data_IF_715016320214
#
_entry.id   IF_715016320214
#
_cell.length_a   1.000
_cell.length_b   1.000
_cell.length_c   1.000
_cell.angle_alpha   90.00
_cell.angle_beta   90.00
_cell.angle_gamma   90.00
#
_symmetry.space_group_name_H-M   'P 1'
#
loop_
_entity.id
_entity.type
_entity.pdbx_description
1 polymer ?
#
# COMPACT_ATOMS: atom_id res chain seq x y z
N UNK A 1 -27.25 27.57 17.32
CA UNK A 1 -27.79 27.64 18.37
C UNK A 1 -26.45 27.66 19.04
N UNK A 2 -26.34 27.91 20.24
CA UNK A 2 -25.15 27.94 21.63
C UNK A 2 -25.37 27.11 22.40
N UNK A 3 -24.22 26.23 23.22
CA UNK A 3 -24.31 25.51 23.99
C UNK A 3 -24.43 26.12 25.43
N UNK A 4 -25.55 25.97 26.43
CA UNK A 4 -25.99 26.65 27.29
C UNK A 4 -25.09 25.91 28.70
N UNK A 5 -25.13 26.90 29.26
CA UNK A 5 -24.54 26.11 30.99
C UNK A 5 -25.21 25.56 31.66
N UNK A 6 -26.63 25.24 31.41
CA UNK A 6 -28.21 24.83 32.16
C UNK A 6 -28.11 23.14 31.13
N UNK A 7 -27.60 23.19 29.99
CA UNK A 7 -27.81 22.02 28.84
C UNK A 7 -26.48 20.91 29.69
N UNK A 8 -25.50 21.75 29.84
CA UNK A 8 -23.94 20.85 30.70
C UNK A 8 -24.42 20.87 31.88
N UNK A 9 -25.43 21.56 32.54
CA UNK A 9 -25.58 20.78 34.34
C UNK A 9 -26.18 19.61 33.76
N UNK A 10 -27.38 19.58 32.69
CA UNK A 10 -28.13 18.39 32.52
C UNK A 10 -27.11 17.34 32.77
N UNK A 11 -26.28 17.65 31.60
CA UNK A 11 -25.40 16.42 30.90
C UNK A 11 -24.71 15.64 32.77
N UNK A 12 -24.00 16.57 33.21
CA UNK A 12 -23.74 15.87 34.58
C UNK A 12 -24.13 14.89 35.65
N UNK A 13 -25.78 15.94 35.41
CA UNK A 13 -26.50 14.74 35.79
C UNK A 13 -27.10 13.55 35.23
N UNK A 14 -26.92 13.17 33.88
CA UNK A 14 -27.27 12.09 33.48
C UNK A 14 -26.00 11.55 33.66
N UNK A 15 -24.65 12.01 33.25
CA UNK A 15 -23.71 10.99 33.73
C UNK A 15 -23.32 10.46 34.74
N UNK A 16 -23.89 11.09 35.72
CA UNK A 16 -23.45 10.45 37.03
C UNK A 16 -24.54 9.62 37.83
N UNK A 17 -25.79 9.60 37.00
CA UNK A 17 -27.06 8.66 37.17
C UNK A 17 -26.85 7.42 37.14
N UNK A 18 -26.04 7.43 36.01
CA UNK A 18 -25.57 6.04 34.88
C UNK A 18 -24.45 5.46 36.22
N UNK A 19 -24.83 3.79 36.40
CA UNK A 19 -23.90 3.20 37.53
C UNK A 19 -22.70 2.90 36.80
N UNK A 20 -23.18 2.87 35.53
CA UNK A 20 -22.16 1.99 34.70
C UNK A 20 -21.01 2.96 34.11
N UNK A 21 -21.08 3.83 33.99
CA UNK A 21 -20.54 5.31 33.68
C UNK A 21 -19.32 5.64 34.59
N UNK A 22 -19.34 5.11 35.66
CA UNK A 22 -18.39 5.44 36.79
C UNK A 22 -17.57 4.73 36.96
N UNK A 23 -17.35 3.29 36.37
CA UNK A 23 -17.16 1.89 36.34
C UNK A 23 -16.08 2.09 35.42
N UNK A 24 -16.66 2.24 34.05
CA UNK A 24 -15.72 3.09 32.65
C UNK A 24 -15.20 4.07 32.65
N UNK A 25 -15.40 4.72 33.61
CA UNK A 25 -14.68 6.08 33.85
C UNK A 25 -13.30 6.02 34.26
N UNK A 26 -13.24 4.87 35.27
CA UNK A 26 -12.17 4.66 36.15
C UNK A 26 -11.35 3.37 35.06
N UNK A 27 -11.71 2.73 34.59
CA UNK A 27 -10.82 2.05 33.87
C UNK A 27 -10.56 2.53 32.24
N UNK A 28 -11.05 3.41 31.74
CA UNK A 28 -10.43 4.25 30.70
C UNK A 28 -9.48 5.36 31.10
N UNK A 29 -9.91 5.85 32.18
CA UNK A 29 -8.86 7.35 32.60
C UNK A 29 -7.26 6.69 33.17
N UNK A 30 -7.33 5.53 33.79
CA UNK A 30 -6.41 4.66 34.12
C UNK A 30 -5.29 3.85 33.02
N UNK A 31 -6.38 3.28 32.20
CA UNK A 31 -5.84 2.34 31.21
C UNK A 31 -5.47 2.79 29.64
N UNK A 32 -6.46 4.24 29.25
CA UNK A 32 -6.87 4.39 27.88
C UNK A 32 -8.18 3.68 27.29
N UNK A 33 -8.32 4.06 26.15
CA UNK A 33 -9.58 3.42 25.50
C UNK A 33 -9.40 2.21 25.06
N UNK A 34 -8.38 1.47 23.95
CA UNK A 34 -8.17 0.66 23.38
C UNK A 34 -7.92 -0.77 25.10
N UNK A 35 -6.90 -0.29 25.93
CA UNK A 35 -6.56 -1.44 26.70
C UNK A 35 -7.67 -1.41 27.52
N UNK A 36 -8.89 -0.80 27.85
CA UNK A 36 -10.16 -0.82 28.88
C UNK A 36 -10.78 -1.52 28.11
N UNK A 37 -10.83 -1.30 26.72
CA UNK A 37 -12.13 -1.96 26.27
C UNK A 37 -11.56 -3.38 25.01
N UNK A 38 -10.40 -3.79 25.23
CA UNK A 38 -9.42 -4.96 24.48
C UNK A 38 -10.37 -6.28 24.67
N UNK A 39 -11.30 -6.99 23.89
CA UNK A 39 -11.33 -8.90 23.48
C UNK A 39 -10.87 -9.13 23.94
N UNK A 40 -10.42 -10.06 24.81
CA UNK A 40 -9.30 -11.31 24.93
C UNK A 40 -9.92 -12.38 24.21
N UNK A 41 -11.29 -12.82 24.34
CA UNK A 41 -11.95 -13.94 23.35
C UNK A 41 -11.38 -13.91 21.98
N UNK A 42 -11.32 -12.93 21.46
CA UNK A 42 -10.78 -13.04 19.69
C UNK A 42 -9.47 -13.88 19.58
N UNK A 43 -8.35 -14.40 21.08
CA UNK A 43 -7.04 -15.33 20.78
C UNK A 43 -7.74 -16.89 20.21
N UNK A 44 -8.94 -16.84 20.39
CA UNK A 44 -9.87 -18.28 20.60
C UNK A 44 -9.85 -18.60 18.79
N UNK A 45 -9.67 -17.16 18.42
CA UNK A 45 -9.75 -17.29 16.63
C UNK A 45 -8.23 -17.08 16.42
N UNK A 46 -7.85 -16.22 16.80
CA UNK A 46 -6.28 -16.14 16.31
C UNK A 46 -5.25 -16.71 17.02
N UNK A 47 -5.04 -18.31 16.26
CA UNK A 47 -4.02 -19.34 17.15
C UNK A 47 -3.16 -19.07 16.34
N UNK A 48 -3.11 -18.03 14.91
CA UNK A 48 -1.98 -18.21 14.24
C UNK A 48 -1.71 -19.28 12.91
N UNK A 49 -2.92 -20.76 13.12
CA UNK A 49 -2.71 -21.68 12.10
C UNK A 49 -3.32 -21.47 11.39
N UNK A 50 -3.61 -21.92 10.13
CA UNK A 50 -3.88 -21.92 8.20
C UNK A 50 -4.13 -22.83 7.75
N UNK A 51 -5.13 -23.45 7.09
CA UNK A 51 -4.76 -24.87 6.35
C UNK A 51 -4.25 -24.29 4.89
N UNK A 52 -4.62 -23.19 4.65
CA UNK A 52 -3.51 -23.15 3.19
C UNK A 52 -3.07 -21.77 3.51
N UNK A 53 -1.67 -22.21 3.27
CA UNK A 53 0.15 -21.08 3.38
C UNK A 53 0.36 -21.63 1.97
N UNK A 54 1.40 -20.15 1.70
CA UNK A 54 1.84 -19.95 0.58
C UNK A 54 3.48 -20.41 1.10
N UNK A 55 4.42 -20.43 0.24
CA UNK A 55 6.06 -20.26 0.56
C UNK A 55 6.06 -19.02 1.34
N UNK A 56 6.99 -19.41 2.43
CA UNK A 56 7.04 -17.56 3.46
C UNK A 56 8.79 -17.58 3.16
N UNK A 57 9.20 -16.35 2.82
CA UNK A 57 10.49 -15.82 2.20
C UNK A 57 11.75 -15.12 2.97
N UNK A 58 10.43 -14.90 4.46
CA UNK A 58 11.58 -13.91 5.03
C UNK A 58 11.21 -12.37 5.32
N UNK A 59 10.95 -11.94 6.71
CA UNK A 59 10.22 -11.14 7.16
C UNK A 59 11.22 -10.19 6.58
N UNK A 60 10.19 -8.56 6.25
CA UNK A 60 10.51 -7.34 5.64
C UNK A 60 10.14 -6.18 7.03
N UNK A 61 11.36 -5.17 7.01
CA UNK A 61 11.20 -3.68 7.75
C UNK A 61 11.25 -2.65 6.69
N UNK A 62 9.75 -1.97 6.60
CA UNK A 62 10.17 -0.54 5.76
C UNK A 62 10.06 0.49 6.57
N UNK A 63 10.63 0.29 7.92
CA UNK A 63 10.28 1.37 9.29
C UNK A 63 9.94 2.50 8.87
N UNK A 64 10.66 4.12 9.16
CA UNK A 64 9.79 5.27 9.39
C UNK A 64 9.84 5.53 7.87
N UNK A 65 8.97 4.99 6.82
CA UNK A 65 8.80 5.25 5.42
C UNK A 65 7.02 4.75 5.03
N UNK A 66 6.87 5.06 4.08
CA UNK A 66 5.35 4.96 3.47
C UNK A 66 5.45 4.06 1.86
N UNK A 67 6.59 3.08 1.98
CA UNK A 67 6.74 1.97 1.37
C UNK A 67 6.46 0.72 1.38
N UNK A 68 5.32 0.70 2.30
CA UNK A 68 4.31 -0.58 1.93
C UNK A 68 4.05 -1.29 0.76
N UNK A 69 3.61 -0.56 -0.17
CA UNK A 69 3.13 -0.97 -1.49
C UNK A 69 4.64 -1.91 -2.44
N UNK A 70 5.96 -0.98 -2.30
CA UNK A 70 6.73 -1.60 -3.00
C UNK A 70 7.13 -3.26 -2.28
N UNK A 71 7.12 -3.07 -0.68
CA UNK A 71 7.51 -4.12 -0.21
C UNK A 71 6.52 -5.08 -0.42
N UNK A 72 5.39 -5.16 0.09
CA UNK A 72 3.95 -5.80 -0.50
C UNK A 72 4.79 -6.56 -2.11
N UNK A 73 4.85 -5.42 -3.06
CA UNK A 73 4.76 -6.03 -4.37
C UNK A 73 5.96 -6.63 -4.42
N UNK A 74 7.22 -6.67 -3.70
CA UNK A 74 8.26 -7.20 -3.89
C UNK A 74 8.08 -8.67 -2.98
N UNK A 75 7.37 -8.71 -1.85
CA UNK A 75 7.32 -10.01 -1.27
C UNK A 75 6.62 -10.86 -2.16
N UNK A 76 5.45 -11.03 -3.03
CA UNK A 76 4.60 -11.71 -4.19
C UNK A 76 5.85 -12.04 -5.49
N UNK A 77 7.22 -11.91 -5.46
CA UNK A 77 7.93 -11.96 -5.61
C UNK A 77 8.85 -12.87 -5.39
N UNK A 78 9.00 -13.31 -3.94
CA UNK A 78 10.07 -13.80 -3.39
C UNK A 78 9.84 -15.86 -3.58
N UNK A 79 8.20 -16.44 -3.77
CA UNK A 79 8.32 -18.01 -3.91
C UNK A 79 9.43 -18.25 -4.85
N UNK A 80 9.39 -17.82 -6.25
CA UNK A 80 9.66 -18.30 -7.26
C UNK A 80 11.15 -18.16 -7.42
N UNK A 81 11.91 -16.99 -6.76
CA UNK A 81 12.98 -16.98 -6.29
C UNK A 81 13.98 -17.67 -5.65
N UNK A 82 13.09 -17.92 -4.54
CA UNK A 82 13.56 -18.57 -3.65
C UNK A 82 13.70 -20.08 -4.16
N UNK A 83 12.52 -20.46 -5.07
CA UNK A 83 12.53 -21.56 -5.66
C UNK A 83 14.01 -21.68 -6.64
N UNK A 84 13.85 -20.91 -7.80
CA UNK A 84 15.10 -20.79 -8.77
C UNK A 84 16.16 -20.77 -8.25
N UNK A 85 16.91 -19.93 -6.72
CA UNK A 85 17.93 -20.11 -6.44
C UNK A 85 17.88 -21.53 -4.76
N UNK A 86 16.84 -22.25 -4.87
CA UNK A 86 17.01 -22.72 -3.70
C UNK A 86 17.52 -22.50 -2.37
N UNK A 87 17.02 -21.41 -1.94
CA UNK A 87 17.16 -21.03 -0.95
C UNK A 87 16.22 -21.00 0.03
N UNK A 88 16.22 -20.70 1.92
CA UNK A 88 15.20 -20.69 2.74
C UNK A 88 14.31 -19.66 2.63
N UNK A 89 15.05 -18.14 2.57
CA UNK A 89 14.98 -16.74 2.61
C UNK A 89 15.32 -15.85 1.32
N UNK A 90 14.83 -15.33 1.06
CA UNK A 90 15.30 -13.69 0.11
C UNK A 90 14.37 -12.84 0.28
N UNK A 91 15.76 -11.57 0.24
CA UNK A 91 14.99 -9.78 0.29
C UNK A 91 15.70 -9.12 -0.92
N UNK A 92 14.46 -8.85 -1.87
CA UNK A 92 14.59 -7.60 -2.89
C UNK A 92 15.26 -6.29 -2.47
N UNK A 93 16.21 -5.52 -2.95
CA UNK A 93 16.58 -4.56 -2.52
C UNK A 93 15.22 -3.18 -2.87
N UNK A 94 14.36 -2.95 -1.65
CA UNK A 94 13.36 -1.67 -1.49
C UNK A 94 13.73 -0.85 -1.89
N UNK A 95 15.37 -0.40 -1.28
CA UNK A 95 15.79 0.90 -1.54
C UNK A 95 16.36 0.93 -3.20
N UNK A 96 16.60 -0.04 -3.74
CA UNK A 96 16.83 0.51 -5.45
C UNK A 96 15.70 0.40 -6.30
N UNK A 97 14.53 -0.45 -5.66
CA UNK A 97 12.81 0.39 -6.22
C UNK A 97 12.81 1.80 -5.68
N UNK A 98 12.73 1.96 -4.77
CA UNK A 98 12.39 3.80 -3.80
C UNK A 98 13.64 4.51 -4.89
N UNK A 99 14.74 4.20 -4.77
CA UNK A 99 15.58 5.08 -5.74
C UNK A 99 14.92 5.44 -7.19
N UNK A 100 14.45 4.70 -8.01
CA UNK A 100 13.77 5.00 -9.29
C UNK A 100 12.30 5.35 -9.61
N UNK A 101 11.65 4.99 -7.74
CA UNK A 101 10.68 5.57 -7.92
C UNK A 101 10.37 6.91 -7.46
N UNK A 102 11.37 7.58 -6.65
CA UNK A 102 11.68 8.88 -6.14
C UNK A 102 11.70 10.27 -7.87
N UNK A 103 12.80 9.26 -8.33
CA UNK A 103 13.11 9.85 -10.02
C UNK A 103 11.75 9.95 -10.29
N UNK A 104 10.98 9.06 -10.70
CA UNK A 104 10.11 8.99 -11.79
C UNK A 104 8.57 9.66 -11.47
N UNK A 105 8.19 9.65 -10.27
CA UNK A 105 7.19 10.46 -9.44
C UNK A 105 7.78 12.06 -9.60
N UNK A 106 8.93 12.01 -9.88
CA UNK A 106 9.62 14.12 -9.33
C UNK A 106 9.20 14.13 -11.12
N UNK A 107 9.61 13.03 -12.01
CA UNK A 107 9.61 13.54 -13.54
C UNK A 107 7.83 13.17 -13.72
N UNK A 108 6.99 12.74 -13.29
CA UNK A 108 5.93 12.82 -13.86
C UNK A 108 4.96 14.03 -12.73
N UNK A 109 5.35 14.75 -11.78
CA UNK A 109 5.14 15.41 -11.30
C UNK A 109 5.60 16.76 -11.99
N UNK A 110 6.26 17.23 -12.54
CA UNK A 110 7.29 18.38 -13.09
C UNK A 110 6.46 18.49 -14.65
N UNK A 111 5.89 16.70 -15.58
CA UNK A 111 5.22 17.13 -16.56
C UNK A 111 4.01 17.49 -16.21
N UNK A 112 3.34 16.80 -15.17
CA UNK A 112 1.81 17.55 -14.79
C UNK A 112 1.75 19.10 -14.80
N UNK A 113 2.77 19.63 -14.04
CA UNK A 113 2.85 21.05 -14.28
C UNK A 113 3.11 21.82 -15.22
N UNK A 114 4.00 21.47 -16.60
CA UNK A 114 4.14 21.21 -17.62
C UNK A 114 2.89 21.61 -18.40
N UNK A 115 1.90 20.50 -18.48
CA UNK A 115 0.82 20.34 -19.04
C UNK A 115 -0.15 21.29 -18.74
N UNK A 116 -0.55 21.58 -17.72
CA UNK A 116 -1.27 22.59 -16.84
C UNK A 116 -1.35 23.62 -16.13
N UNK A 117 0.02 24.55 -17.55
CA UNK A 117 -0.03 26.14 -16.91
C UNK A 117 -0.88 26.90 -15.90
N UNK A 118 -2.22 26.71 -16.65
CA UNK A 118 -3.53 27.16 -16.18
C UNK A 118 -4.60 27.27 -14.59
N UNK A 119 -3.56 26.25 -13.90
CA UNK A 119 -4.07 25.45 -12.56
C UNK A 119 -3.68 27.05 -12.17
N UNK A 120 -4.35 27.31 -10.91
CA UNK A 120 -4.07 28.33 -9.73
C UNK A 120 -3.31 27.97 -8.07
N UNK A 121 -3.13 28.36 -7.31
CA UNK A 121 -2.48 27.91 -6.45
C UNK A 121 -3.50 27.18 -5.38
N UNK A 122 -4.61 27.74 -5.56
CA UNK A 122 -6.30 27.17 -4.23
C UNK A 122 -6.80 25.99 -5.56
N UNK A 123 -6.56 25.72 -6.80
CA UNK A 123 -7.20 24.47 -7.23
C UNK A 123 -7.01 23.17 -6.69
N UNK A 124 -8.13 22.69 -6.64
CA UNK A 124 -7.92 21.25 -5.72
C UNK A 124 -6.88 20.33 -6.42
N UNK A 125 -6.88 20.25 -7.84
CA UNK A 125 -6.10 19.35 -8.40
C UNK A 125 -4.80 19.94 -8.47
N UNK A 126 -4.54 20.93 -8.56
CA UNK A 126 -3.13 21.70 -8.33
C UNK A 126 -2.43 21.38 -6.74
N UNK A 127 -3.16 21.65 -5.92
CA UNK A 127 -2.66 20.72 -4.47
C UNK A 127 -2.39 19.69 -4.34
N UNK A 128 -3.54 18.68 -4.96
CA UNK A 128 -2.70 17.13 -5.25
C UNK A 128 -1.23 17.07 -5.98
N UNK A 129 -1.45 17.69 -6.88
CA UNK A 129 -0.32 17.75 -7.82
C UNK A 129 1.44 18.30 -7.01
N UNK A 130 1.41 19.01 -5.66
CA UNK A 130 2.30 19.47 -4.91
C UNK A 130 2.49 18.50 -4.10
N UNK A 131 1.72 17.62 -3.60
CA UNK A 131 1.91 16.94 -2.93
C UNK A 131 2.76 15.47 -3.56
N UNK A 132 2.57 15.65 -4.70
CA UNK A 132 2.75 13.82 -5.46
C UNK A 132 4.33 13.75 -5.20
N UNK A 133 5.24 14.70 -6.39
CA UNK A 133 6.25 14.45 -6.75
C UNK A 133 7.46 13.89 -5.58
N UNK A 134 7.09 14.08 -4.09
CA UNK A 134 8.09 13.95 -3.16
C UNK A 134 7.93 12.55 -2.05
N UNK A 135 6.55 12.12 -2.06
CA UNK A 135 6.19 11.66 -1.12
C UNK A 135 6.60 9.99 -1.60
N UNK A 136 6.17 8.90 -0.41
CA UNK A 136 6.68 7.79 -0.60
C UNK A 136 5.27 6.54 -1.20
N UNK A 137 4.00 6.75 -0.98
CA UNK A 137 3.06 6.10 -1.25
C UNK A 137 2.91 6.09 -2.44
N UNK A 138 2.25 4.87 -2.81
CA UNK A 138 2.17 4.69 -4.12
C UNK A 138 1.06 3.12 -4.66
N UNK A 139 1.23 2.83 -5.79
CA UNK A 139 -0.25 1.65 -5.85
C UNK A 139 0.50 0.60 -6.87
N UNK A 140 0.08 -0.67 -6.68
CA UNK A 140 0.53 -1.81 -7.79
C UNK A 140 0.77 -1.72 -8.64
N UNK A 141 0.28 -1.12 -9.85
CA UNK A 141 0.62 -0.14 -11.18
C UNK A 141 2.21 0.34 -11.65
N UNK A 142 2.19 1.27 -10.50
CA UNK A 142 3.36 1.73 -10.33
C UNK A 142 4.62 0.99 -9.93
N UNK A 143 4.43 0.01 -8.79
CA UNK A 143 5.79 -1.02 -8.70
C UNK A 143 5.67 -2.39 -10.28
N UNK A 144 4.83 -2.49 -10.65
CA UNK A 144 5.26 -3.38 -11.83
C UNK A 144 5.94 -2.24 -12.92
N UNK A 145 5.27 -1.04 -13.00
CA UNK A 145 5.98 -0.52 -13.90
C UNK A 145 7.61 -0.40 -13.56
N UNK A 146 8.00 -0.30 -12.26
CA UNK A 146 9.31 0.71 -11.97
C UNK A 146 9.89 -1.00 -12.14
N UNK A 147 9.78 -2.13 -11.46
CA UNK A 147 10.21 -3.33 -11.83
C UNK A 147 10.10 -3.93 -13.38
N UNK A 148 9.78 -3.29 -14.02
CA UNK A 148 9.41 -3.43 -15.70
C UNK A 148 10.39 -2.93 -16.28
N UNK A 149 10.73 -1.57 -15.94
CA UNK A 149 11.70 -0.79 -16.62
C UNK A 149 13.16 -1.13 -16.12
N UNK A 150 13.26 -0.89 -14.90
CA UNK A 150 14.60 -1.38 -13.76
C UNK A 150 15.27 -2.27 -13.59
N UNK A 151 14.07 -3.62 -13.64
CA UNK A 151 14.48 -4.29 -12.98
C UNK A 151 14.09 -4.40 -11.29
N UNK A 152 15.08 -6.02 -10.75
CA UNK A 152 14.96 -6.17 -9.03
C UNK A 152 16.19 -6.41 -8.90
N UNK A 153 16.87 -6.53 -7.69
CA UNK A 153 18.07 -6.68 -6.79
C UNK A 153 18.23 -7.11 -5.83
N UNK A 154 18.89 -8.34 -5.62
CA UNK A 154 18.96 -8.38 -4.27
C UNK A 154 19.04 -7.65 -3.18
N UNK A 155 18.94 -7.69 -2.20
CA UNK A 155 19.00 -6.69 -0.66
C UNK A 155 20.37 -6.05 -0.76
N UNK A 156 21.24 -7.42 -0.84
CA UNK A 156 22.68 -7.44 -0.32
C UNK A 156 23.29 -6.48 -1.51
N UNK A 157 23.08 -6.25 -2.89
CA UNK A 157 23.46 -5.47 -3.75
C UNK A 157 23.48 -4.21 -3.52
N UNK A 158 22.46 -3.97 -3.13
CA UNK A 158 21.63 -2.45 -2.63
C UNK A 158 21.10 -2.61 -1.27
N UNK A 159 21.92 -2.37 0.06
CA UNK A 159 21.35 -2.32 0.94
C UNK A 159 20.38 -0.67 1.25
N UNK A 160 19.63 -1.23 2.48
CA UNK A 160 19.29 0.59 2.93
C UNK A 160 20.33 1.19 3.84
N UNK A 161 20.09 2.44 3.28
CA UNK A 161 20.39 3.38 3.85
C UNK A 161 20.02 4.08 4.87
N UNK A 162 20.50 4.86 5.90
CA UNK A 162 19.68 5.98 6.77
C UNK A 162 18.23 6.86 6.39
N UNK A 163 18.48 7.28 4.55
CA UNK A 163 17.57 7.53 4.59
C UNK A 163 16.02 6.75 3.76
N UNK A 164 16.88 5.72 3.31
CA UNK A 164 16.22 4.52 2.49
C UNK A 164 15.23 4.15 3.41
N UNK A 165 15.59 4.04 4.94
CA UNK A 165 14.37 3.97 6.35
C UNK A 165 13.93 5.11 6.99
N UNK A 166 14.35 5.73 6.91
CA UNK A 166 13.82 6.79 7.14
C UNK A 166 13.56 8.37 6.17
N UNK A 167 12.68 8.67 5.65
CA UNK A 167 12.44 9.20 4.56
C UNK A 167 12.34 10.49 4.38
N UNK A 168 12.05 11.09 5.77
CA UNK A 168 11.36 12.60 6.00
C UNK A 168 12.20 13.75 5.39
N UNK A 169 13.71 13.71 6.17
CA UNK A 169 14.58 14.64 5.92
C UNK A 169 14.65 14.30 4.07
N UNK A 170 14.59 13.78 3.52
CA UNK A 170 15.08 13.45 2.15
C UNK A 170 13.79 13.69 1.52
N UNK A 171 12.59 13.28 1.56
CA UNK A 171 11.22 14.27 0.95
C UNK A 171 11.24 15.32 1.39
N UNK A 172 11.67 15.96 2.29
CA UNK A 172 11.57 17.71 2.01
C UNK A 172 12.56 18.25 1.67
N UNK A 173 13.95 17.98 1.17
CA UNK A 173 14.67 18.50 0.72
C UNK A 173 14.08 18.34 -1.50
N UNK A 174 13.70 17.01 -1.34
CA UNK A 174 13.26 16.96 -2.71
C UNK A 174 11.78 18.37 -2.69
N UNK A 175 11.01 17.78 -1.68
CA UNK A 175 9.90 18.57 -2.11
C UNK A 175 10.09 20.42 -2.28
N UNK A 176 11.20 21.42 -1.74
CA UNK A 176 11.68 22.28 -1.61
C UNK A 176 12.31 22.54 -3.15
N UNK A 177 13.11 21.46 -3.37
CA UNK A 177 13.57 21.75 -5.00
C UNK A 177 12.38 21.38 -5.94
N UNK A 178 11.60 20.53 -5.55
CA UNK A 178 10.39 20.56 -6.85
C UNK A 178 9.38 21.48 -6.92
N UNK A 179 9.20 22.36 -5.65
CA UNK A 179 7.88 23.55 -5.23
C UNK A 179 8.86 24.36 -6.11
N UNK A 180 10.58 25.11 -6.09
CA UNK A 180 10.89 25.83 -6.65
C UNK A 180 10.99 25.91 -7.75
N UNK A 181 11.69 24.45 -8.53
CA UNK A 181 11.01 24.36 -10.23
C UNK A 181 9.91 25.01 -10.24
N UNK A 182 8.46 24.26 -9.70
CA UNK A 182 7.25 24.52 -9.91
C UNK A 182 6.90 25.91 -9.99
N UNK A 183 7.54 27.17 -9.18
CA UNK A 183 7.95 28.44 -9.64
C UNK A 183 8.48 29.36 -10.53
N UNK A 184 9.91 28.46 -11.21
CA UNK A 184 10.05 28.98 -12.54
C UNK A 184 9.96 28.10 -13.59
N UNK A 185 9.09 27.17 -13.72
CA UNK A 185 8.39 26.77 -14.74
C UNK A 185 6.76 27.36 -15.08
N UNK A 186 6.04 27.77 -14.01
CA UNK A 186 4.97 28.68 -14.59
C UNK A 186 5.70 30.46 -14.68
N UNK A 187 6.93 30.84 -14.32
CA UNK A 187 7.42 31.75 -14.96
C UNK A 187 7.86 31.73 -16.54
N UNK A 188 8.41 30.99 -16.76
CA UNK A 188 8.69 29.90 -17.95
C UNK A 188 7.67 30.22 -19.15
N UNK A 189 6.66 29.67 -18.30
CA UNK A 189 5.37 29.88 -18.85
C UNK A 189 5.02 31.02 -19.74
N UNK A 190 4.73 31.74 -18.38
CA UNK A 190 3.96 33.15 -18.29
C UNK A 190 4.43 34.22 -19.41
N UNK A 191 6.46 33.73 -19.14
CA UNK A 191 7.00 34.41 -20.20
C UNK A 191 6.86 33.82 -21.80
N UNK A 192 6.42 33.02 -22.14
CA UNK A 192 6.19 32.03 -23.71
C UNK A 192 7.67 31.73 -23.39
N UNK A 193 8.34 31.04 -22.95
CA UNK A 193 9.45 30.31 -23.14
C UNK A 193 9.29 28.87 -24.08
N UNK A 194 10.07 28.50 -25.07
CA UNK A 194 9.81 27.70 -26.12
C UNK A 194 9.83 26.20 -25.02
N UNK A 195 9.36 25.03 -25.92
CA UNK A 195 9.26 23.82 -25.50
C UNK A 195 10.68 23.46 -25.16
N UNK A 196 11.69 23.72 -26.40
CA UNK A 196 13.20 23.54 -25.75
C UNK A 196 13.91 24.25 -24.03
N UNK A 197 13.40 25.40 -24.04
CA UNK A 197 13.64 25.80 -22.84
C UNK A 197 13.08 25.38 -21.81
N UNK A 198 11.65 24.78 -22.03
CA UNK A 198 11.06 24.48 -20.68
C UNK A 198 11.77 22.82 -20.50
N UNK A 199 12.19 22.32 -21.34
CA UNK A 199 12.58 21.19 -21.41
C UNK A 199 14.21 20.79 -20.85
N UNK A 200 15.10 21.89 -21.44
CA UNK A 200 16.11 21.79 -20.59
C UNK A 200 15.96 22.38 -19.33
N UNK A 201 15.17 23.30 -18.81
CA UNK A 201 15.35 23.40 -17.39
C UNK A 201 14.78 21.83 -16.63
N UNK A 202 13.52 21.47 -17.18
CA UNK A 202 13.05 20.75 -16.73
C UNK A 202 13.94 19.38 -16.82
N UNK A 203 15.49 19.11 -17.74
CA UNK A 203 16.11 18.05 -17.40
C UNK A 203 17.35 18.20 -16.21
N UNK A 204 17.48 19.75 -16.40
CA UNK A 204 18.56 20.58 -14.83
C UNK A 204 17.74 20.11 -13.51
N UNK A 205 16.32 20.64 -13.73
CA UNK A 205 15.72 19.94 -12.25
C UNK A 205 16.16 18.32 -11.93
N UNK A 206 15.26 17.59 -12.87
CA UNK A 206 15.71 15.94 -12.75
C UNK A 206 17.19 15.94 -12.26
N UNK A 207 18.25 16.52 -12.77
CA UNK A 207 19.47 16.03 -12.89
C UNK A 207 20.20 16.55 -11.08
N UNK A 208 18.96 17.19 -10.58
CA UNK A 208 19.54 17.38 -9.37
C UNK A 208 18.20 16.16 -8.59
N UNK A 209 17.63 16.24 -8.77
CA UNK A 209 16.83 14.92 -8.26
C UNK A 209 17.13 13.47 -7.92
N UNK A 210 18.37 13.46 -9.22
CA UNK A 210 19.01 12.42 -9.64
C UNK A 210 20.20 12.85 -7.79
N UNK A 211 21.02 13.81 -8.40
CA UNK A 211 22.01 13.87 -7.03
C UNK A 211 21.47 13.97 -5.58
N UNK A 212 20.43 14.28 -5.24
CA UNK A 212 19.73 13.91 -4.21
C UNK A 212 19.51 12.68 -3.61
N UNK A 213 18.84 11.91 -4.35
CA UNK A 213 18.42 10.40 -4.29
C UNK A 213 20.12 9.80 -4.49
N UNK A 214 20.58 10.11 -5.31
CA UNK A 214 22.34 9.44 -5.26
C UNK A 214 22.84 9.35 -3.73
N UNK A 215 22.72 10.53 -3.48
CA UNK A 215 23.62 10.93 -1.55
C UNK A 215 22.69 10.62 -1.04
N UNK A 216 21.32 10.76 -0.85
CA UNK A 216 20.62 9.87 0.19
C UNK A 216 20.49 7.88 0.04
N UNK A 217 20.56 7.80 -0.97
CA UNK A 217 20.17 6.15 -1.56
C UNK A 217 21.75 5.68 -1.75
N UNK A 218 22.37 5.90 -1.93
CA UNK A 218 23.86 5.27 -3.38
C UNK A 218 23.19 5.03 -4.37
N UNK A 219 24.32 5.11 -4.79
CA UNK A 219 23.91 4.79 -6.29
C UNK A 219 23.32 3.56 -6.98
N UNK A 220 22.18 3.21 -7.94
CA UNK A 220 22.32 2.29 -7.99
C UNK A 220 22.57 1.00 -9.14
N UNK A 221 22.65 0.03 -8.52
CA UNK A 221 23.87 -0.95 -9.37
C UNK A 221 23.23 -0.58 -10.84
N UNK A 222 24.59 -1.17 -11.56
CA UNK A 222 23.69 -0.84 -13.14
C UNK A 222 24.17 -2.37 -13.80
N UNK A 223 25.57 -2.98 -12.82
CA UNK A 223 25.69 -4.42 -13.24
C UNK A 223 26.35 -5.34 -11.48
N UNK A 224 26.37 -6.34 -11.54
CA UNK A 224 26.52 -7.19 -10.06
C UNK A 224 26.93 -8.33 -10.28
N UNK A 225 27.68 -8.62 -8.60
CA UNK A 225 27.86 -9.68 -8.80
C UNK A 225 27.43 -10.59 -7.14
N UNK A 226 26.47 -11.72 -7.71
CA UNK A 226 25.72 -11.97 -6.54
C UNK A 226 26.21 -13.55 -6.09
N UNK A 227 26.71 -13.22 -4.77
CA UNK A 227 27.18 -14.87 -3.98
C UNK A 227 26.48 -15.00 -2.98
N UNK A 228 25.81 -16.40 -2.71
CA UNK A 228 25.58 -17.17 -1.88
C UNK A 228 25.32 -18.74 -1.97
N UNK A 229 24.92 -19.20 -0.79
CA UNK A 229 24.99 -20.54 -0.27
C UNK A 229 23.15 -21.08 -0.56
N UNK A 230 22.71 -22.08 -1.54
CA UNK A 230 21.98 -22.90 -1.44
C UNK A 230 21.53 -23.71 0.03
N UNK A 231 20.19 -24.23 0.53
CA UNK A 231 20.11 -25.13 1.20
C UNK A 231 20.82 -26.50 1.63
N UNK A 232 21.24 -26.83 0.38
CA UNK A 232 22.38 -27.83 0.52
C UNK A 232 23.64 -27.59 0.70
N UNK A 233 24.22 -25.97 1.42
CA UNK A 233 25.51 -25.54 1.80
C UNK A 233 26.30 -25.53 0.65
N UNK A 234 25.96 -25.15 -0.90
CA UNK A 234 26.44 -25.30 -1.93
C UNK A 234 26.98 -23.84 -2.35
N UNK A 235 28.32 -23.65 -2.70
CA UNK A 235 28.18 -21.85 -2.96
C UNK A 235 27.95 -21.80 -4.47
N UNK A 236 26.88 -20.50 -4.73
CA UNK A 236 26.78 -20.14 -6.16
C UNK A 236 27.07 -18.71 -5.91
N UNK A 237 27.59 -18.50 -7.59
CA UNK A 237 28.11 -16.71 -7.96
C UNK A 237 27.23 -16.53 -9.43
N UNK A 238 26.92 -15.94 -9.07
CA UNK A 238 26.12 -15.29 -10.36
C UNK A 238 27.29 -14.00 -11.00
N UNK A 239 27.79 -13.83 -12.33
CA UNK A 239 28.54 -12.48 -12.19
C UNK A 239 28.11 -11.86 -13.18
N UNK A 240 28.42 -10.52 -13.00
CA UNK A 240 28.07 -9.41 -14.02
C UNK A 240 26.84 -9.24 -14.86
N UNK A 241 25.57 -9.56 -13.64
CA UNK A 241 23.94 -9.58 -14.33
C UNK A 241 23.56 -8.04 -13.98
N UNK A 242 22.80 -7.83 -14.83
CA UNK A 242 22.05 -6.52 -14.92
C UNK A 242 20.61 -7.06 -13.79
N UNK A 243 20.14 -6.03 -13.60
CA UNK A 243 18.76 -5.93 -12.60
C UNK A 243 17.70 -6.50 -13.39
N UNK A 244 17.52 -6.14 -14.79
CA UNK A 244 16.75 -6.78 -15.75
C UNK A 244 16.89 -8.29 -16.10
N UNK A 245 18.07 -8.38 -15.85
CA UNK A 245 18.63 -10.12 -16.30
C UNK A 245 18.36 -10.68 -15.06
N UNK A 246 18.25 -10.20 -13.84
CA UNK A 246 18.09 -11.13 -12.89
C UNK A 246 16.60 -11.15 -13.03
N UNK A 247 15.72 -10.37 -12.97
CA UNK A 247 14.44 -9.99 -12.44
C UNK A 247 13.84 -10.95 -14.12
N UNK A 248 13.96 -10.94 -15.56
CA UNK A 248 13.89 -12.34 -16.53
C UNK A 248 14.21 -13.65 -15.49
N UNK A 249 15.82 -13.63 -14.82
CA UNK A 249 15.59 -14.65 -15.09
C UNK A 249 15.34 -15.90 -13.38
N UNK A 250 15.49 -14.88 -12.61
CA UNK A 250 14.78 -15.27 -11.20
C UNK A 250 13.57 -14.78 -10.84
N UNK A 251 12.98 -13.77 -11.09
CA UNK A 251 11.74 -13.13 -10.23
C UNK A 251 10.27 -13.56 -11.11
N UNK A 252 10.48 -14.08 -12.90
CA UNK A 252 9.59 -14.22 -14.09
C UNK A 252 8.55 -12.32 -14.13
N UNK A 253 8.17 -13.22 -15.25
CA UNK A 253 7.66 -11.61 -15.65
C UNK A 253 5.91 -12.02 -15.63
N UNK A 254 5.89 -12.66 -15.18
CA UNK A 254 4.08 -13.48 -14.76
C UNK A 254 3.00 -12.08 -14.06
N UNK A 255 3.86 -11.58 -12.62
CA UNK A 255 3.37 -10.41 -12.21
C UNK A 255 2.92 -9.62 -12.99
N UNK A 256 3.71 -9.15 -14.59
CA UNK A 256 2.66 -7.83 -15.66
C UNK A 256 1.52 -8.55 -15.75
N UNK A 257 1.21 -9.89 -15.74
CA UNK A 257 -0.74 -10.17 -16.06
C UNK A 257 -1.54 -10.10 -14.92
N UNK A 258 -1.16 -10.00 -14.01
CA UNK A 258 -1.91 -9.23 -12.39
C UNK A 258 -3.08 -8.58 -13.05
N UNK A 259 -3.70 -8.44 -12.25
CA UNK A 259 -4.98 -7.30 -12.60
C UNK A 259 -5.86 -7.32 -11.53
N UNK A 260 -5.94 -5.97 -10.82
CA UNK A 260 -6.57 -4.88 -10.06
C UNK A 260 -7.70 -4.88 -9.55
N UNK A 261 -8.31 -5.83 -8.45
CA UNK A 261 -9.40 -6.18 -8.23
C UNK A 261 -10.10 -4.94 -7.33
N UNK A 262 -10.90 -4.06 -7.44
CA UNK A 262 -11.45 -3.60 -6.12
C UNK A 262 -12.70 -4.09 -5.54
N UNK A 263 -13.06 -3.90 -4.05
CA UNK A 263 -14.40 -3.57 -3.85
C UNK A 263 -15.02 -2.17 -3.45
N UNK A 264 -15.54 -1.63 -4.13
CA UNK A 264 -16.50 -0.44 -3.99
C UNK A 264 -17.78 -0.54 -3.44
N UNK A 265 -18.29 -0.40 -1.92
CA UNK A 265 -19.26 -0.52 -1.89
C UNK A 265 -20.45 0.78 -2.17
N UNK A 266 -19.71 1.44 -2.72
CA UNK A 266 -20.85 3.01 -3.10
C UNK A 266 -21.60 2.80 -3.92
N UNK A 267 -21.82 1.91 -4.75
CA UNK A 267 -22.81 1.48 -5.26
C UNK A 267 -22.81 2.82 -6.46
N UNK A 268 -22.15 3.62 -6.88
CA UNK A 268 -22.05 4.16 -7.63
C UNK A 268 -21.19 4.28 -9.04
N UNK A 269 -20.44 3.16 -9.24
CA UNK A 269 -20.12 2.11 -10.37
C UNK A 269 -20.59 0.94 -10.11
N UNK A 270 -21.13 -0.24 -11.63
CA UNK A 270 -21.71 -1.07 -11.40
C UNK A 270 -20.27 -2.33 -11.12
N UNK A 271 -20.80 -3.19 -10.47
CA UNK A 271 -19.76 -4.14 -10.32
C UNK A 271 -19.25 -5.31 -11.97
N UNK A 272 -18.22 -5.09 -12.29
CA UNK A 272 -17.49 -5.60 -13.26
C UNK A 272 -17.83 -4.03 -14.04
N UNK A 273 -17.08 -3.36 -13.66
CA UNK A 273 -16.61 -2.22 -14.24
C UNK A 273 -15.53 -1.67 -14.09
N UNK A 274 -14.35 -1.35 -15.65
CA UNK A 274 -12.62 -1.17 -15.01
C UNK A 274 -12.65 0.43 -14.82
N UNK A 275 -12.49 0.98 -13.89
CA UNK A 275 -12.43 2.11 -13.83
C UNK A 275 -10.27 2.49 -13.81
N UNK A 276 -10.30 3.99 -14.07
CA UNK A 276 -8.79 4.36 -13.87
C UNK A 276 -8.60 5.81 -13.08
N UNK A 277 -8.12 5.69 -12.40
CA UNK A 277 -7.50 7.24 -11.63
C UNK A 277 -6.87 8.37 -12.91
N UNK A 278 -7.09 9.26 -12.58
CA UNK A 278 -6.71 10.01 -13.37
C UNK A 278 -5.12 10.91 -13.40
N UNK A 279 -4.58 11.47 -13.91
CA UNK A 279 -3.25 11.41 -13.85
C UNK A 279 -1.80 11.27 -13.09
N UNK A 280 -2.19 10.77 -12.01
CA UNK A 280 -0.92 10.14 -11.45
C UNK A 280 -0.49 9.18 -12.33
N UNK A 281 0.80 8.83 -11.77
CA UNK A 281 1.53 7.56 -12.98
C UNK A 281 2.69 7.56 -11.74
N UNK A 282 3.42 6.19 -11.54
CA UNK A 282 4.84 6.39 -11.47
C UNK A 282 5.49 6.79 -12.14
N UNK A 283 6.60 5.74 -13.27
CA UNK A 283 6.35 5.84 -14.46
C UNK A 283 5.48 6.28 -15.40
N UNK A 284 5.85 7.39 -16.20
CA UNK A 284 4.88 8.19 -16.91
C UNK A 284 4.64 6.94 -18.36
N UNK A 285 5.43 5.92 -18.42
CA UNK A 285 4.73 5.16 -19.36
C UNK A 285 4.10 3.79 -18.84
N UNK A 286 3.76 3.74 -17.41
CA UNK A 286 3.05 2.76 -16.84
C UNK A 286 1.81 3.06 -16.98
N UNK A 287 1.37 2.09 -16.64
CA UNK A 287 -0.22 1.90 -16.27
C UNK A 287 -0.66 2.85 -15.10
N UNK A 288 -1.64 3.54 -15.94
CA UNK A 288 -2.64 4.23 -14.59
C UNK A 288 -3.02 3.37 -13.12
N UNK A 289 -2.77 4.05 -12.18
CA UNK A 289 -4.02 2.94 -11.23
C UNK A 289 -5.18 2.52 -12.37
N UNK A 290 -5.67 1.59 -12.27
CA UNK A 290 -6.51 0.57 -13.47
C UNK A 290 -7.27 -0.52 -12.32
N UNK A 291 -8.24 -1.00 -12.15
CA UNK A 291 -9.05 -1.60 -11.34
C UNK A 291 -10.43 -2.26 -11.89
N UNK A 292 -10.75 -3.48 -11.26
CA UNK A 292 -12.26 -3.96 -11.85
C UNK A 292 -12.69 -3.58 -10.75
N UNK A 293 -13.89 -3.08 -10.47
CA UNK A 293 -15.11 -2.96 -9.50
C UNK A 293 -15.89 -4.39 -9.06
N UNK A 294 -15.40 -5.06 -8.51
CA UNK A 294 -16.28 -6.66 -8.09
C UNK A 294 -16.38 -6.56 -6.67
N UNK A 295 -17.43 -7.88 -6.34
CA UNK A 295 -18.10 -7.35 -5.20
C UNK A 295 -17.11 -8.04 -4.05
N UNK A 296 -17.37 -8.21 -3.04
CA UNK A 296 -16.33 -8.46 -1.89
C UNK A 296 -16.04 -10.14 -1.91
N UNK A 297 -17.05 -10.36 -2.75
CA UNK A 297 -17.16 -12.35 -2.55
C UNK A 297 -16.44 -12.79 -3.07
N UNK A 298 -16.48 -11.74 -4.67
CA UNK A 298 -15.66 -12.17 -5.91
C UNK A 298 -14.01 -12.01 -5.52
N UNK A 299 -13.78 -10.75 -4.53
CA UNK A 299 -12.50 -10.56 -4.32
C UNK A 299 -12.16 -11.31 -3.44
N UNK A 300 -12.27 -12.21 -2.18
CA UNK A 300 -12.34 -13.23 -1.05
C UNK A 300 -12.10 -14.57 -2.19
N UNK A 301 -12.97 -14.82 -3.31
CA UNK A 301 -12.81 -15.80 -4.08
C UNK A 301 -11.14 -15.98 -4.67
N UNK A 302 -11.03 -14.80 -5.73
CA UNK A 302 -10.03 -15.06 -6.18
C UNK A 302 -8.52 -14.66 -5.55
N UNK A 303 -8.90 -14.31 -3.81
CA UNK A 303 -7.59 -14.38 -3.07
C UNK A 303 -7.55 -15.78 -2.98
N UNK A 304 -8.59 -16.65 -1.99
CA UNK A 304 -8.65 -17.93 -1.66
C UNK A 304 -7.61 -18.96 -3.25
N UNK A 305 -8.42 -18.79 -4.42
CA UNK A 305 -7.99 -19.31 -5.23
C UNK A 305 -6.67 -19.21 -6.09
N UNK A 306 -5.74 -18.00 -5.71
CA UNK A 306 -4.70 -17.86 -5.54
C UNK A 306 -3.83 -18.32 -4.77
N UNK A 307 -4.34 -18.14 -3.24
CA UNK A 307 -3.62 -18.73 -2.42
C UNK A 307 -3.41 -20.10 -2.22
N UNK A 308 -4.42 -20.88 -2.92
CA UNK A 308 -4.49 -22.56 -3.14
C UNK A 308 -3.50 -22.78 -4.39
N UNK A 309 -3.31 -21.86 -5.27
CA UNK A 309 -2.45 -22.37 -6.35
C UNK A 309 -0.52 -21.88 -6.28
N UNK A 310 -0.46 -21.29 -4.48
CA UNK A 310 0.58 -21.20 -3.72
C UNK A 310 1.39 -19.95 -3.93
N UNK A 311 0.20 -19.06 -4.75
CA UNK A 311 0.36 -17.39 -5.21
C UNK A 311 0.22 -16.56 -4.10
N UNK A 312 1.34 -16.03 -3.35
CA UNK A 312 0.88 -14.68 -2.28
C UNK A 312 0.13 -13.62 -3.05
N UNK A 313 -0.20 -12.98 -2.16
CA UNK A 313 -1.93 -11.92 -2.93
C UNK A 313 -0.69 -10.81 -2.49
N UNK A 314 -0.86 -9.59 -3.28
CA UNK A 314 -0.22 -8.19 -3.00
C UNK A 314 -1.85 -7.52 -2.52
N UNK A 315 -2.62 -7.08 -1.53
CA UNK A 315 -3.43 -6.26 -0.95
C UNK A 315 -3.20 -5.05 -0.48
N UNK A 316 -4.42 -3.72 -0.38
CA UNK A 316 -4.66 -2.88 -0.53
C UNK A 316 -5.86 -2.84 0.95
N UNK A 317 -5.60 -2.10 2.21
CA UNK A 317 -6.50 -1.85 3.30
C UNK A 317 -6.44 -0.43 3.73
N UNK A 318 -7.68 -0.37 4.60
CA UNK A 318 -7.02 0.50 5.89
C UNK A 318 -6.74 0.35 7.25
N UNK A 319 -5.13 0.46 7.61
CA UNK A 319 -4.58 0.00 8.57
C UNK A 319 -4.65 0.47 9.77
N UNK A 320 -5.90 1.78 10.09
CA UNK A 320 -6.41 2.02 11.23
C UNK A 320 -7.50 1.16 12.35
N UNK A 321 -8.18 0.90 11.42
CA UNK A 321 -9.43 0.57 12.56
C UNK A 321 -9.53 -1.16 13.04
N UNK A 322 -9.17 -0.97 15.01
CA UNK A 322 -9.55 -2.91 14.79
C UNK A 322 -8.33 -3.86 14.95
N UNK A 323 -7.28 -2.80 14.97
CA UNK A 323 -5.63 -3.88 14.80
C UNK A 323 -5.43 -3.62 16.17
N UNK A 324 -4.43 -5.01 16.41
CA UNK A 324 -3.46 -4.71 17.71
C UNK A 324 -1.97 -5.11 16.76
N UNK A 325 -1.34 -4.13 16.81
CA UNK A 325 -0.02 -4.36 16.34
C UNK A 325 1.19 -5.27 17.03
N UNK A 326 0.88 -5.00 17.83
CA UNK A 326 2.09 -5.80 19.16
C UNK A 326 2.00 -7.31 19.05
N UNK A 327 0.43 -7.62 19.03
CA UNK A 327 0.37 -9.01 18.69
C UNK A 327 -0.73 -9.71 17.44
N UNK A 328 -0.35 -8.19 16.32
CA UNK A 328 -0.70 -9.11 15.21
C UNK A 328 -2.08 -9.31 14.89
N UNK A 329 -3.49 -8.70 15.44
CA UNK A 329 -4.64 -8.95 15.05
C UNK A 329 -5.09 -8.08 14.86
N UNK A 330 -6.03 -8.29 13.70
CA UNK A 330 -6.99 -7.59 13.04
C UNK A 330 -8.42 -8.15 12.74
N UNK A 331 -9.38 -7.34 13.76
CA UNK A 331 -10.49 -8.59 13.78
C UNK A 331 -11.59 -7.14 14.51
N UNK A 332 -12.68 -6.83 13.85
CA UNK A 332 -13.96 -5.72 14.07
C UNK A 332 -13.94 -5.89 15.41
N UNK A 333 -14.62 -7.06 16.00
CA UNK A 333 -14.81 -6.98 17.46
C UNK A 333 -13.41 -6.91 18.59
N UNK A 334 -12.10 -6.64 18.12
CA UNK A 334 -10.99 -6.17 19.04
C UNK A 334 -11.25 -5.00 19.72
N UNK A 335 -11.75 -4.23 19.98
CA UNK A 335 -12.28 -3.38 20.99
C UNK A 335 -13.13 -2.90 21.32
N UNK A 336 -14.48 -3.21 22.28
CA UNK A 336 -15.57 -2.75 22.55
C UNK A 336 -15.89 -1.73 22.57
N UNK A 337 -15.86 -0.43 21.88
CA UNK A 337 -16.05 0.45 21.69
C UNK A 337 -17.19 1.05 21.83
N UNK A 338 -18.45 0.18 21.52
CA UNK A 338 -19.20 0.70 20.74
C UNK A 338 -20.38 0.39 22.62
N UNK A 339 -20.01 -0.63 23.45
CA UNK A 339 -20.43 -1.35 24.10
C UNK A 339 -20.04 -0.21 25.22
N UNK A 340 -18.66 0.57 25.27
CA UNK A 340 -18.43 1.10 26.41
C UNK A 340 -18.62 2.60 26.45
N UNK A 341 -19.07 2.91 25.10
CA UNK A 341 -19.30 3.83 25.00
C UNK A 341 -21.19 4.46 24.98
N UNK A 342 -21.86 3.21 24.92
CA UNK A 342 -23.47 3.15 24.88
C UNK A 342 -23.59 3.56 22.86
N UNK A 343 -22.29 3.62 22.10
CA UNK A 343 -22.24 4.42 20.72
C UNK A 343 -23.13 3.21 19.76
N UNK A 344 -24.14 3.69 18.90
CA UNK A 344 -24.85 3.52 17.76
C UNK A 344 -23.95 3.53 16.79
N UNK A 345 -23.32 2.90 16.30
CA UNK A 345 -22.06 3.44 15.12
C UNK A 345 -22.93 2.63 13.83
N UNK A 346 -23.77 3.27 13.14
CA UNK A 346 -24.44 3.40 12.01
C UNK A 346 -23.58 3.24 10.14
N UNK A 347 -22.55 3.38 10.78
CA UNK A 347 -21.86 3.96 9.24
C UNK A 347 -21.35 3.24 8.37
N UNK A 348 -22.17 2.83 7.82
CA UNK A 348 -21.35 1.51 6.76
C UNK A 348 -19.63 1.58 5.43
N UNK A 349 -19.32 0.61 5.33
CA UNK A 349 -18.53 1.17 4.41
C UNK A 349 -18.35 1.95 3.33
N UNK A 350 -19.86 2.12 2.63
CA UNK A 350 -19.78 3.12 1.83
C UNK A 350 -19.73 4.39 2.68
N UNK A 351 -20.60 4.47 3.75
CA UNK A 351 -20.27 5.80 3.86
C UNK A 351 -19.09 6.43 4.66
N UNK A 352 -17.93 4.83 4.78
CA UNK A 352 -16.55 5.99 5.48
C UNK A 352 -15.76 5.76 4.37
N UNK A 353 -16.08 5.26 3.49
CA UNK A 353 -15.11 5.79 1.94
C UNK A 353 -15.83 7.47 1.94
N UNK A 354 -16.78 7.55 1.84
CA UNK A 354 -18.45 8.61 1.18
C UNK A 354 -17.37 10.22 2.38
N UNK A 355 -17.45 9.69 3.14
CA UNK A 355 -16.85 10.69 4.25
C UNK A 355 -15.45 10.39 4.76
N UNK A 356 -14.80 10.01 3.89
CA UNK A 356 -13.30 10.14 4.22
C UNK A 356 -12.60 9.55 5.53
N UNK A 357 -13.47 8.71 6.30
CA UNK A 357 -12.97 8.08 7.31
C UNK A 357 -12.03 6.60 7.33
N UNK A 358 -12.29 6.37 5.82
CA UNK A 358 -11.81 4.66 5.84
C UNK A 358 -11.52 5.04 4.22
N UNK A 359 -9.98 5.10 3.79
CA UNK A 359 -9.86 5.06 2.67
C UNK A 359 -8.55 3.88 2.71
N UNK A 360 -8.13 3.14 1.60
CA UNK A 360 -6.97 2.15 1.78
C UNK A 360 -5.62 3.33 1.77
N UNK A 361 -5.11 2.63 2.74
CA UNK A 361 -3.41 3.24 3.62
C UNK A 361 -2.35 2.91 3.89
N UNK A 362 -2.32 1.30 3.74
CA UNK A 362 -1.40 0.30 3.14
C UNK A 362 -1.94 -0.72 2.65
N UNK A 363 -0.46 -1.17 2.22
CA UNK A 363 -0.59 -2.39 1.32
C UNK A 363 -0.13 -3.65 2.03
N UNK A 364 -0.18 -4.80 1.92
CA UNK A 364 0.54 -5.73 2.76
C UNK A 364 0.35 -7.27 1.59
N UNK A 365 0.89 -8.50 2.06
CA UNK A 365 0.48 -9.71 1.11
C UNK A 365 -0.22 -11.06 2.17
N UNK A 366 -1.17 -11.00 1.76
CA UNK A 366 -1.94 -12.42 2.07
C UNK A 366 -0.81 -13.41 1.56
N UNK A 367 -0.49 -14.71 2.81
CA UNK A 367 0.42 -15.56 2.33
C UNK A 367 -0.65 -16.78 3.00
N UNK A 368 -1.51 -16.57 3.40
CA UNK A 368 -2.28 -17.83 3.51
C UNK A 368 -4.10 -17.68 4.15
N UNK A 369 -4.59 -18.55 4.00
CA UNK A 369 -5.97 -18.40 4.84
C UNK A 369 -6.41 -19.79 5.21
N UNK A 370 -7.55 -19.90 6.41
CA UNK A 370 -8.00 -20.79 6.70
C UNK A 370 -9.67 -21.20 6.80
N UNK A 371 -9.98 -21.82 6.21
CA UNK A 371 -11.03 -22.43 5.61
C UNK A 371 -12.10 -23.22 6.65
N UNK A 372 -13.26 -23.40 6.37
CA UNK A 372 -13.81 -23.70 7.44
C UNK A 372 -14.55 -25.07 6.20
N UNK A 373 -14.94 -26.45 7.10
CA UNK A 373 -15.50 -27.30 6.29
C UNK A 373 -16.39 -27.46 4.90
N UNK A 374 -16.82 -26.33 5.25
CA UNK A 374 -17.48 -25.57 3.73
C UNK A 374 -17.18 -24.87 2.63
N UNK A 375 -15.49 -24.76 3.06
CA UNK A 375 -14.97 -23.61 2.26
C UNK A 375 -15.07 -22.14 2.47
N UNK A 376 -15.55 -21.69 3.78
CA UNK A 376 -15.88 -20.41 3.54
C UNK A 376 -14.60 -20.05 4.62
N UNK A 377 -13.75 -18.82 4.43
CA UNK A 377 -12.57 -17.86 5.11
C UNK A 377 -13.10 -18.38 6.53
N UNK A 378 -12.28 -17.82 7.71
CA UNK A 378 -12.25 -17.80 8.97
C UNK A 378 -11.55 -16.94 9.34
N UNK A 379 -9.81 -16.92 8.65
CA UNK A 379 -9.09 -16.12 9.17
C UNK A 379 -8.05 -16.00 8.02
N UNK A 380 -7.53 -14.85 7.80
CA UNK A 380 -6.34 -14.63 6.86
C UNK A 380 -5.50 -14.29 7.46
N UNK A 381 -3.92 -15.00 6.94
CA UNK A 381 -2.63 -14.84 6.75
C UNK A 381 -1.85 -13.67 6.33
N UNK A 382 -1.20 -13.21 7.45
CA UNK A 382 -0.94 -11.25 6.17
C UNK A 382 1.17 -11.57 6.62
N UNK A 383 1.60 -11.54 5.55
CA UNK A 383 2.91 -10.41 5.96
C UNK A 383 3.07 -9.30 5.60
N UNK A 384 3.06 -8.42 6.92
CA UNK A 384 3.34 -7.26 6.94
C UNK A 384 4.57 -6.84 6.60
N UNK A 385 5.16 -5.45 7.16
CA UNK A 385 6.34 -5.36 6.47
C UNK A 385 7.00 -4.31 7.56
N UNK A 386 6.43 -4.43 8.81
CA UNK A 386 7.36 -3.61 10.27
C UNK A 386 8.06 -4.48 11.10
N UNK A 387 8.79 -5.80 10.35
CA UNK A 387 9.60 -6.35 10.67
C UNK A 387 9.18 -7.37 12.02
N UNK A 388 10.01 -8.25 12.87
CA UNK A 388 9.62 -9.57 13.42
C UNK A 388 9.28 -9.15 14.93
N UNK A 389 9.15 -8.03 15.29
CA UNK A 389 8.77 -7.56 16.31
C UNK A 389 7.32 -7.28 16.98
N UNK A 390 6.65 -7.73 15.20
CA UNK A 390 5.18 -7.15 15.66
C UNK A 390 4.55 -8.32 15.16
N UNK A 391 3.47 -8.51 15.69
CA UNK A 391 2.62 -9.86 15.55
C UNK A 391 3.30 -11.31 15.93
N UNK A 392 3.29 -12.38 15.05
CA UNK A 392 4.07 -13.34 15.32
C UNK A 392 4.69 -13.39 14.22
N UNK A 393 6.27 -13.08 14.70
CA UNK A 393 7.29 -12.98 14.01
C UNK A 393 7.08 -12.00 12.46
N UNK A 394 6.54 -10.58 12.44
CA UNK A 394 5.98 -10.17 11.48
C UNK A 394 4.66 -10.47 10.63
N UNK A 395 3.98 -11.57 11.04
CA UNK A 395 2.87 -12.39 10.47
C UNK A 395 1.33 -11.55 11.38
N UNK A 396 0.57 -11.57 10.36
CA UNK A 396 -0.59 -10.70 11.38
C UNK A 396 -1.81 -12.35 11.01
N UNK A 397 -2.86 -12.06 11.83
CA UNK A 397 -4.10 -13.08 11.59
C UNK A 397 -5.07 -11.95 11.40
N UNK A 398 -6.25 -12.09 10.14
CA UNK A 398 -7.13 -10.58 10.11
C UNK A 398 -7.93 -11.80 9.99
N UNK A 399 -9.39 -11.42 10.71
CA UNK A 399 -10.58 -11.82 10.94
C UNK A 399 -11.11 -11.93 9.43
N UNK A 400 -12.14 -13.20 8.57
CA UNK A 400 -12.85 -12.92 7.80
C UNK A 400 -13.77 -11.00 7.39
N UNK A 401 -14.08 -11.26 9.01
CA UNK A 401 -14.93 -9.94 8.41
C UNK A 401 -14.44 -8.68 8.78
N UNK A 402 -13.37 -8.52 9.21
CA UNK A 402 -12.08 -7.55 9.18
C UNK A 402 -11.95 -7.23 6.95
N UNK A 403 -11.78 -8.33 7.04
CA UNK A 403 -11.69 -8.39 5.32
C UNK A 403 -12.56 -7.54 4.41
N UNK A 404 -13.84 -7.86 4.87
CA UNK A 404 -14.97 -7.35 4.52
C UNK A 404 -15.01 -5.88 4.83
N UNK A 405 -15.11 -5.26 5.99
CA UNK A 405 -15.02 -4.10 6.26
C UNK A 405 -13.98 -3.22 5.92
N UNK A 406 -12.61 -3.36 5.69
CA UNK A 406 -11.24 -2.53 5.62
C UNK A 406 -10.48 -2.87 4.82
N UNK A 407 -10.35 -3.98 3.64
CA UNK A 407 -10.01 -4.98 2.82
C UNK A 407 -10.68 -4.52 1.86
N UNK A 408 -9.85 -3.29 0.62
CA UNK A 408 -10.56 -2.70 -0.67
C UNK A 408 -9.69 -3.53 -1.97
N UNK A 409 -9.03 -3.61 -2.07
CA UNK A 409 -7.95 -4.40 -3.42
C UNK A 409 -7.28 -5.38 -3.21
N UNK A 410 -7.02 -6.40 -3.86
CA UNK A 410 -6.47 -7.62 -3.88
C UNK A 410 -5.55 -7.17 -6.18
N UNK A 411 -4.65 -8.41 -6.05
CA UNK A 411 -3.83 -8.13 -7.15
C UNK A 411 -3.82 -9.94 -7.46
N UNK A 412 -4.20 -10.19 -8.63
CA UNK A 412 -4.43 -11.81 -8.76
C UNK A 412 -3.86 -11.85 -10.19
N UNK A 413 -3.73 -13.04 -10.90
CA UNK A 413 -3.78 -13.60 -11.99
C UNK A 413 -5.18 -13.84 -12.18
N UNK A 414 -5.46 -13.13 -13.79
CA UNK A 414 -6.81 -13.30 -14.22
C UNK A 414 -7.68 -14.43 -14.02
N UNK A 415 -6.80 -15.76 -14.19
CA UNK A 415 -7.46 -16.67 -14.10
C UNK A 415 -8.03 -17.36 -12.70
N UNK A 416 -8.21 -17.00 -11.59
CA UNK A 416 -8.91 -17.04 -10.24
C UNK A 416 -9.94 -15.75 -10.69
N UNK A 417 -10.62 -15.51 -11.92
CA UNK A 417 -11.45 -14.69 -11.73
C UNK A 417 -12.51 -15.23 -12.31
N UNK A 418 -13.92 -14.57 -11.98
CA UNK A 418 -14.91 -14.68 -13.04
C UNK A 418 -14.59 -14.13 -14.45
N UNK A 419 -15.54 -14.81 -15.58
CA UNK A 419 -15.02 -14.53 -16.85
C UNK A 419 -15.71 -12.85 -17.05
N UNK A 420 -16.62 -12.75 -16.03
CA UNK A 420 -17.37 -11.08 -16.48
C UNK A 420 -16.20 -10.39 -15.96
N UNK A 421 -15.21 -10.77 -14.53
CA UNK A 421 -14.17 -9.71 -14.46
C UNK A 421 -13.19 -9.52 -15.31
N UNK A 422 -12.94 -10.76 -15.85
CA UNK A 422 -11.54 -10.80 -16.97
C UNK A 422 -12.27 -10.41 -18.00
N UNK A 423 -13.57 -10.00 -19.14
CA UNK A 423 -13.52 -9.37 -19.85
C UNK A 423 -14.23 -7.66 -19.57
N UNK A 424 -14.47 -7.71 -18.34
CA UNK A 424 -14.63 -5.40 -17.93
C UNK A 424 -12.69 -5.44 -17.74
N UNK A 425 -12.36 -6.37 -17.62
CA UNK A 425 -10.60 -5.84 -17.58
C UNK A 425 -10.31 -5.47 -18.72
N UNK A 426 -10.94 -5.34 -20.09
CA UNK A 426 -10.19 -5.46 -21.35
C UNK A 426 -11.26 -4.61 -22.14
N UNK A 427 -12.45 -3.70 -21.23
CA UNK A 427 -13.38 -2.72 -21.59
C UNK A 427 -12.20 -1.39 -21.24
N UNK A 428 -13.03 -0.56 -22.13
CA UNK A 428 -12.49 1.04 -21.85
C UNK A 428 -12.70 1.33 -20.28
N UNK A 429 -11.60 2.13 -19.82
CA UNK A 429 -11.77 2.40 -18.32
C UNK A 429 -12.89 3.62 -17.64
N UNK A 430 -13.37 3.85 -17.18
CA UNK A 430 -14.29 4.73 -16.30
C UNK A 430 -12.76 5.61 -15.81
N UNK A 431 -12.68 6.78 -16.07
CA UNK A 431 -11.98 7.83 -15.27
C UNK A 431 -12.34 8.37 -14.24
N UNK A 432 -12.26 8.04 -12.98
CA UNK A 432 -12.31 8.73 -11.98
C UNK A 432 -11.02 9.63 -11.71
N UNK A 433 -11.90 10.56 -10.81
CA UNK A 433 -11.04 11.70 -10.25
C UNK A 433 -9.79 12.11 -9.15
N UNK A 434 -8.77 12.12 -9.52
CA UNK A 434 -7.54 12.18 -8.33
C UNK A 434 -8.06 12.27 -6.51
N UNK A 435 -9.10 13.07 -6.91
CA UNK A 435 -9.75 12.90 -5.06
C UNK A 435 -10.93 12.01 -4.80
N UNK A 436 -11.54 11.20 -5.70
CA UNK A 436 -11.49 9.90 -5.17
C UNK A 436 -10.99 9.06 -4.21
N UNK A 437 -11.85 8.89 -3.00
CA UNK A 437 -10.98 7.93 -1.98
C UNK A 437 -10.56 6.39 -2.42
N UNK A 438 -10.82 6.14 -3.24
CA UNK A 438 -10.13 4.96 -4.34
C UNK A 438 -8.93 5.39 -4.76
N UNK A 439 -8.38 6.68 -5.43
CA UNK A 439 -7.37 7.25 -6.22
C UNK A 439 -6.46 7.71 -5.69
N UNK A 440 -6.46 7.81 -4.11
CA UNK A 440 -5.68 8.50 -2.98
C UNK A 440 -4.84 7.02 -2.28
N UNK A 441 -3.65 7.01 -2.02
CA UNK A 441 -2.66 6.15 -1.04
C UNK A 441 -1.77 7.11 -0.32
#
# INVERSE_FOLDING_TARGET
>A
MKLELNTIKNYYKQYLNNKTNKLVQNAITKNGIYNATYNNDIHLVHNNEFNIQTKKGGMTNQKATGRCWIFAALNILKPITMQKLNVESFEYSQAYTMFWEKMEKANTYLELIIEHPQLQYQDRLFEMFLGFGHQDGGFWEWSEGLITKYGVVPKSVMPETFNASNTAQMNSILQIHLLSSTKILRELQQNNASKDQIKEFKNKTMQKVFDICAKSLGLPPLKFDFEYRDKDKKFHKISNITPLEWLQKYASFEYQNLINLYADPRDIYPINTKLQAKYFRGPIESRHLSFVNVSINELKKATINSLKAGEPVWFACDMGPQIDRKNGLMDVNLYQINEAFELKNILTKADRLNFKMSTPNHAMTFVGVDLDENNKPIKWEVENSWGEENGNKGYFSMSDEWFDEYVFSVIVNPQFCSQSTIDANKNTAIQIEPWDPLSIF
#
